data_IF_218736146912
#
_entry.id   IF_218736146912
#
_cell.length_a   1.000
_cell.length_b   1.000
_cell.length_c   1.000
_cell.angle_alpha   90.00
_cell.angle_beta   90.00
_cell.angle_gamma   90.00
#
_symmetry.space_group_name_H-M   'P 1'
#
loop_
_entity.id
_entity.type
_entity.pdbx_description
1 polymer ?
#
# COMPACT_ATOMS: atom_id res chain seq x y z
N UNK A 1 -24.01 45.28 14.93
CA UNK A 1 -22.73 44.84 15.44
C UNK A 1 -22.68 43.18 15.40
N UNK A 2 -22.03 42.84 14.80
CA UNK A 2 -21.74 41.35 14.87
C UNK A 2 -20.34 41.00 14.15
N UNK A 3 -19.79 40.03 15.82
CA UNK A 3 -18.37 40.18 15.89
C UNK A 3 -18.30 39.00 14.97
N UNK A 4 -17.36 39.98 13.58
CA UNK A 4 -16.39 38.60 12.78
C UNK A 4 -14.98 38.06 13.75
N UNK A 5 -15.67 36.70 14.64
CA UNK A 5 -14.75 35.88 15.06
C UNK A 5 -13.75 35.05 14.14
N UNK A 6 -13.10 36.06 13.61
CA UNK A 6 -12.06 35.25 13.23
C UNK A 6 -10.99 33.80 13.66
N UNK A 7 -11.57 32.92 14.01
CA UNK A 7 -11.21 31.94 14.51
C UNK A 7 -9.69 32.08 13.49
N UNK A 8 -8.61 32.31 13.35
CA UNK A 8 -7.41 31.91 12.82
C UNK A 8 -7.39 30.23 13.39
N UNK A 9 -7.67 29.31 12.07
CA UNK A 9 -7.85 28.00 12.13
C UNK A 9 -6.04 28.39 11.75
N UNK A 10 -5.05 28.02 12.33
CA UNK A 10 -3.43 28.13 12.98
C UNK A 10 -3.70 26.41 11.48
N UNK A 11 -3.01 26.70 10.08
CA UNK A 11 -3.03 26.23 8.91
C UNK A 11 -1.53 25.71 8.94
N UNK A 12 -1.58 24.91 9.74
CA UNK A 12 0.09 23.79 10.30
C UNK A 12 -0.11 23.11 9.29
N UNK A 13 -0.02 23.88 8.07
CA UNK A 13 -0.25 23.29 6.64
C UNK A 13 0.46 24.37 5.78
N UNK A 14 0.54 25.88 6.46
CA UNK A 14 1.57 26.55 5.93
C UNK A 14 3.15 26.08 6.48
N UNK A 15 3.15 25.72 6.96
CA UNK A 15 4.97 24.55 7.55
C UNK A 15 4.88 23.93 6.32
N UNK A 16 4.29 23.96 5.19
CA UNK A 16 4.22 22.82 3.81
C UNK A 16 5.80 22.29 3.03
N UNK A 17 6.68 23.42 3.23
CA UNK A 17 7.64 23.16 2.63
C UNK A 17 8.93 22.06 3.64
N UNK A 18 8.85 22.71 4.86
CA UNK A 18 9.58 21.49 5.91
C UNK A 18 8.92 20.11 6.00
N UNK A 19 7.68 19.85 5.85
CA UNK A 19 6.78 18.73 5.92
C UNK A 19 6.90 17.87 4.31
N UNK A 20 7.14 18.54 2.99
CA UNK A 20 7.86 18.04 2.49
C UNK A 20 9.22 17.68 2.28
N UNK A 21 10.27 18.40 3.03
CA UNK A 21 11.72 17.87 3.26
C UNK A 21 11.99 16.69 3.99
N UNK A 22 10.73 16.19 5.34
CA UNK A 22 10.23 15.58 6.08
C UNK A 22 10.17 14.38 5.26
N UNK A 23 9.21 14.44 4.42
CA UNK A 23 8.63 13.44 3.23
C UNK A 23 9.93 12.71 2.64
N UNK A 24 11.07 13.32 2.05
CA UNK A 24 12.26 13.05 1.69
C UNK A 24 13.11 12.24 2.68
N UNK A 25 13.05 12.19 3.63
CA UNK A 25 13.58 11.94 4.80
C UNK A 25 13.42 10.29 4.94
N UNK A 26 11.74 10.25 4.61
CA UNK A 26 11.49 8.87 5.01
C UNK A 26 11.70 8.07 3.91
N UNK A 27 12.00 8.83 2.97
CA UNK A 27 12.25 7.68 1.54
C UNK A 27 13.85 7.50 1.26
N UNK A 28 14.95 8.12 2.10
CA UNK A 28 16.45 8.07 2.23
C UNK A 28 16.43 7.24 3.31
N UNK A 29 15.47 7.03 4.73
CA UNK A 29 15.44 5.82 5.89
C UNK A 29 15.48 4.97 5.13
N UNK A 30 14.20 4.36 4.17
CA UNK A 30 13.99 3.37 3.47
C UNK A 30 15.44 2.69 2.45
N UNK A 31 15.73 3.87 1.67
CA UNK A 31 16.71 3.39 1.12
C UNK A 31 18.28 3.11 1.75
N UNK A 32 18.22 3.79 3.09
CA UNK A 32 19.76 3.66 3.87
C UNK A 32 19.45 2.12 4.73
N UNK A 33 18.26 1.91 4.70
CA UNK A 33 17.89 0.66 5.87
C UNK A 33 18.50 -0.59 4.35
N UNK A 34 17.64 -0.05 3.29
CA UNK A 34 18.35 -1.46 1.66
C UNK A 34 19.99 -1.35 1.88
N UNK A 35 20.47 0.05 1.53
CA UNK A 35 21.79 -0.11 1.36
C UNK A 35 22.59 -0.45 2.92
N UNK A 36 22.49 -0.43 4.26
CA UNK A 36 22.90 -1.49 5.12
C UNK A 36 23.12 -2.97 5.04
N UNK A 37 21.68 -3.37 4.55
CA UNK A 37 21.41 -4.76 4.16
C UNK A 37 21.64 -5.17 2.92
N UNK A 38 22.30 -4.28 1.69
CA UNK A 38 22.61 -4.29 0.79
C UNK A 38 24.71 -5.25 1.33
N UNK A 39 24.63 -3.69 1.97
CA UNK A 39 26.38 -3.80 2.35
C UNK A 39 26.71 -5.20 3.55
N UNK A 40 26.02 -5.14 4.14
CA UNK A 40 25.67 -6.79 5.28
C UNK A 40 25.63 -7.81 4.57
N UNK A 41 24.93 -8.15 3.28
CA UNK A 41 24.71 -9.28 2.91
C UNK A 41 25.82 -9.65 0.87
N UNK A 42 26.02 -8.45 0.75
CA UNK A 42 27.22 -8.51 -0.62
C UNK A 42 28.19 -8.03 0.02
N UNK A 43 28.99 -7.06 0.66
CA UNK A 43 29.82 -6.86 0.55
C UNK A 43 30.37 -7.28 1.51
N UNK A 44 30.18 -7.45 3.09
CA UNK A 44 30.90 -8.48 4.07
C UNK A 44 30.75 -9.83 4.55
N UNK A 45 29.48 -10.32 4.03
CA UNK A 45 29.34 -11.83 4.31
C UNK A 45 29.40 -12.78 3.09
N UNK A 46 28.76 -12.49 2.20
CA UNK A 46 28.61 -13.53 1.23
C UNK A 46 29.41 -12.73 -0.21
N UNK A 47 30.11 -11.46 -1.05
CA UNK A 47 30.91 -11.31 -1.61
C UNK A 47 32.15 -11.96 -1.46
N UNK A 48 32.60 -11.89 -0.41
CA UNK A 48 34.18 -12.73 -0.25
C UNK A 48 34.31 -13.75 -0.44
N UNK A 49 33.00 -14.55 0.31
CA UNK A 49 32.91 -16.09 -0.05
C UNK A 49 32.74 -16.45 -1.37
N UNK A 50 32.65 -15.65 -2.68
CA UNK A 50 33.23 -16.16 -3.32
C UNK A 50 34.80 -16.40 -4.83
N UNK A 51 35.18 -16.45 -3.65
CA UNK A 51 36.63 -16.10 -3.95
C UNK A 51 37.20 -17.52 -3.46
N UNK A 52 36.71 -18.15 -2.41
CA UNK A 52 36.59 -19.56 -1.97
C UNK A 52 37.31 -20.46 -2.40
N UNK A 53 35.95 -20.70 -3.56
CA UNK A 53 36.09 -21.84 -3.91
C UNK A 53 35.78 -23.04 -4.09
N UNK A 54 35.06 -24.14 -4.71
CA UNK A 54 33.61 -24.84 -4.16
C UNK A 54 32.65 -24.90 -3.69
N UNK A 55 31.80 -25.48 -2.35
CA UNK A 55 30.74 -25.60 -2.59
C UNK A 55 29.85 -24.35 -1.73
N UNK A 56 30.67 -24.02 -1.02
CA UNK A 56 30.40 -22.50 -0.25
C UNK A 56 30.05 -20.91 -1.36
N UNK A 57 31.05 -20.94 -2.12
CA UNK A 57 31.24 -20.71 -3.42
C UNK A 57 29.98 -20.46 -4.59
N UNK A 58 29.02 -21.52 -4.37
CA UNK A 58 28.39 -21.73 -4.94
C UNK A 58 26.92 -21.52 -4.26
N UNK A 59 26.60 -21.38 -3.11
CA UNK A 59 25.73 -21.37 -1.78
C UNK A 59 25.54 -19.59 -2.48
N UNK A 60 26.73 -19.09 -2.02
CA UNK A 60 26.96 -17.63 -1.80
C UNK A 60 26.61 -16.78 -3.51
N UNK A 61 26.82 -17.37 -4.53
CA UNK A 61 26.38 -17.50 -5.81
C UNK A 61 24.89 -17.57 -5.80
N UNK A 62 24.62 -18.70 -5.37
CA UNK A 62 23.04 -18.71 -5.47
C UNK A 62 22.14 -17.29 -4.44
N UNK A 63 22.44 -17.44 -3.71
CA UNK A 63 21.97 -16.06 -2.62
C UNK A 63 22.22 -14.86 -3.22
N UNK A 64 23.30 -14.21 -3.53
CA UNK A 64 23.39 -13.09 -4.25
C UNK A 64 22.58 -13.11 -5.52
N UNK A 65 22.50 -14.36 -6.47
CA UNK A 65 21.10 -13.63 -7.45
C UNK A 65 20.10 -13.89 -7.05
N UNK A 66 19.89 -14.75 -6.40
CA UNK A 66 18.65 -14.72 -5.25
C UNK A 66 18.39 -13.29 -4.64
N UNK A 67 18.91 -12.56 -3.90
CA UNK A 67 19.11 -11.41 -3.56
C UNK A 67 18.75 -10.27 -4.32
N UNK A 68 19.74 -10.33 -5.57
CA UNK A 68 19.66 -9.01 -6.08
C UNK A 68 18.36 -9.10 -7.42
N UNK A 69 18.02 -10.30 -7.94
CA UNK A 69 16.67 -10.28 -8.40
C UNK A 69 15.55 -9.70 -7.52
N UNK A 70 15.91 -10.18 -6.02
CA UNK A 70 14.19 -9.67 -5.48
C UNK A 70 14.25 -8.41 -4.79
N UNK A 71 15.94 -7.60 -5.04
CA UNK A 71 16.20 -6.57 -4.71
C UNK A 71 15.20 -5.90 -5.38
N UNK A 72 15.52 -6.37 -7.29
CA UNK A 72 15.25 -5.28 -8.19
C UNK A 72 13.79 -5.21 -7.87
N UNK A 73 13.11 -6.63 -7.70
CA UNK A 73 11.58 -6.30 -7.54
C UNK A 73 10.99 -5.46 -6.59
N UNK A 74 11.26 -5.71 -5.07
CA UNK A 74 11.43 -5.08 -4.14
C UNK A 74 11.30 -3.55 -4.56
N UNK A 75 12.62 -2.70 -5.03
CA UNK A 75 12.86 -0.99 -5.44
C UNK A 75 12.02 -0.61 -6.62
N UNK A 76 11.52 -1.92 -7.52
CA UNK A 76 11.15 -1.11 -8.78
C UNK A 76 9.47 -1.31 -7.98
N UNK A 77 8.57 -2.12 -7.37
CA UNK A 77 7.30 -1.82 -6.61
C UNK A 77 7.20 -1.01 -5.64
N UNK A 78 8.58 -0.73 -4.74
CA UNK A 78 8.61 0.66 -4.07
C UNK A 78 8.17 1.74 -4.69
N UNK A 79 9.41 2.19 -5.66
CA UNK A 79 9.49 3.75 -6.48
C UNK A 79 7.63 3.31 -7.38
N UNK A 80 7.57 1.99 -7.78
CA UNK A 80 5.96 2.32 -8.49
C UNK A 80 4.59 2.75 -7.65
N UNK A 81 4.94 2.74 -6.23
CA UNK A 81 3.85 3.08 -5.44
C UNK A 81 4.31 4.41 -4.63
N UNK A 82 5.69 4.82 -4.81
CA UNK A 82 5.84 5.94 -4.38
C UNK A 82 5.40 7.31 -5.53
N UNK A 83 5.62 6.82 -6.46
CA UNK A 83 5.76 8.21 -7.94
C UNK A 83 4.47 7.64 -8.53
N UNK A 84 3.42 6.75 -8.60
CA UNK A 84 2.19 6.43 -9.11
C UNK A 84 1.74 7.68 -7.80
N UNK A 85 0.43 8.23 -8.61
CA UNK A 85 -0.70 8.53 -8.27
C UNK A 85 -1.80 7.88 -7.95
N UNK A 86 -2.31 7.73 -6.66
CA UNK A 86 -3.07 6.96 -5.99
C UNK A 86 -4.43 6.64 -6.46
N UNK A 87 -5.12 7.90 -7.27
CA UNK A 87 -6.10 7.99 -8.00
C UNK A 87 -6.43 9.66 -7.40
N UNK A 88 -7.04 10.61 -8.15
CA UNK A 88 -7.58 11.88 -7.97
C UNK A 88 -9.06 11.88 -8.63
N UNK A 89 -10.07 11.99 -8.26
CA UNK A 89 -11.38 12.27 -8.93
C UNK A 89 -11.27 13.66 -9.80
N UNK A 90 -11.53 12.90 -10.95
CA UNK A 90 -11.87 13.41 -12.08
C UNK A 90 -12.43 15.16 -12.01
N UNK A 91 -11.79 15.86 -12.54
CA UNK A 91 -12.83 17.57 -12.60
C UNK A 91 -14.33 17.27 -13.29
N UNK A 92 -15.37 17.53 -11.75
CA UNK A 92 -16.37 17.70 -12.66
C UNK A 92 -17.05 16.62 -12.51
N UNK A 93 -16.83 15.57 -11.94
CA UNK A 93 -17.31 13.98 -11.71
C UNK A 93 -18.79 14.00 -11.01
N UNK A 94 -19.08 13.63 -12.01
CA UNK A 94 -21.14 13.21 -11.31
C UNK A 94 -21.17 12.18 -11.24
N UNK A 95 -21.91 11.43 -10.84
CA UNK A 95 -22.53 9.95 -10.49
C UNK A 95 -23.56 10.16 -12.06
N UNK A 96 -24.00 8.83 -12.65
CA UNK A 96 -24.38 8.87 -13.62
C UNK A 96 -25.98 8.56 -13.02
N UNK A 97 -26.81 10.14 -13.20
CA UNK A 97 -28.00 9.87 -12.96
C UNK A 97 -28.83 8.64 -13.52
N UNK A 98 -29.84 8.01 -12.18
CA UNK A 98 -30.64 7.59 -12.65
C UNK A 98 -32.18 8.25 -13.18
N UNK A 99 -31.78 8.53 -14.94
CA UNK A 99 -33.05 9.93 -14.91
C UNK A 99 -34.16 9.86 -14.40
N UNK A 100 -34.66 8.44 -13.63
CA UNK A 100 -36.28 7.81 -13.02
C UNK A 100 -36.74 8.40 -11.81
N UNK A 101 -35.77 9.07 -11.03
CA UNK A 101 -36.03 9.88 -9.66
C UNK A 101 -36.03 11.14 -9.91
N UNK A 102 -37.11 11.85 -10.10
CA UNK A 102 -37.26 13.43 -10.26
C UNK A 102 -36.91 13.87 -8.80
N UNK A 103 -36.03 15.32 -9.20
CA UNK A 103 -35.69 16.01 -7.84
C UNK A 103 -35.31 15.76 -6.22
N UNK A 104 -34.01 16.17 -5.78
CA UNK A 104 -33.41 16.95 -5.08
C UNK A 104 -31.90 17.77 -5.51
N UNK A 105 -31.99 18.80 -5.61
CA UNK A 105 -30.54 19.28 -5.70
C UNK A 105 -29.48 18.86 -4.47
N UNK A 106 -28.41 18.53 -4.35
CA UNK A 106 -27.54 18.38 -3.44
C UNK A 106 -27.39 18.95 -2.27
N UNK A 107 -26.95 20.37 -3.06
CA UNK A 107 -26.79 21.64 -2.18
C UNK A 107 -28.04 22.19 -0.73
N UNK A 108 -28.80 21.19 -0.67
CA UNK A 108 -29.85 21.27 1.23
C UNK A 108 -29.42 20.06 1.86
N UNK A 109 -28.85 19.53 1.58
CA UNK A 109 -28.21 18.07 2.45
C UNK A 109 -27.65 18.41 3.82
N UNK A 110 -27.97 19.45 4.04
CA UNK A 110 -27.59 19.85 5.76
C UNK A 110 -28.04 19.16 6.54
N UNK A 111 -27.36 18.40 7.30
CA UNK A 111 -27.70 17.57 9.04
C UNK A 111 -28.09 16.71 8.87
N UNK A 112 -28.08 15.54 7.93
CA UNK A 112 -28.44 13.70 7.67
C UNK A 112 -27.41 12.76 8.13
N UNK A 113 -26.78 12.91 9.25
CA UNK A 113 -25.88 11.94 9.81
C UNK A 113 -25.83 10.77 10.34
N UNK A 114 -27.71 10.80 10.96
CA UNK A 114 -28.54 9.93 11.94
C UNK A 114 -29.51 8.80 11.17
N UNK A 115 -29.78 9.27 9.78
CA UNK A 115 -31.21 7.97 9.32
C UNK A 115 -30.28 7.14 8.69
N UNK A 116 -31.00 5.56 8.93
CA UNK A 116 -30.63 4.55 7.92
C UNK A 116 -30.30 4.54 6.59
N UNK A 117 -29.10 3.97 6.37
CA UNK A 117 -28.59 3.71 5.13
C UNK A 117 -29.02 3.15 4.11
N UNK A 118 -30.03 3.63 3.28
CA UNK A 118 -30.95 2.79 2.52
C UNK A 118 -30.15 2.02 1.69
N UNK A 119 -29.80 0.57 1.70
CA UNK A 119 -29.09 -0.13 1.09
C UNK A 119 -29.32 -0.48 -0.32
N UNK A 120 -30.09 -0.14 -0.92
CA UNK A 120 -30.47 -0.16 -2.41
C UNK A 120 -29.95 1.17 -3.32
N UNK A 121 -30.15 2.33 -2.46
CA UNK A 121 -29.38 3.55 -3.09
C UNK A 121 -28.30 4.13 -2.25
N UNK A 122 -26.80 4.39 -2.76
CA UNK A 122 -26.00 4.51 -2.03
C UNK A 122 -25.91 5.90 -2.04
N UNK A 123 -26.23 6.86 -1.37
CA UNK A 123 -26.74 8.21 -1.09
C UNK A 123 -25.15 8.77 -1.41
N UNK A 124 -24.92 9.68 -2.89
CA UNK A 124 -23.76 10.07 -3.08
C UNK A 124 -23.16 11.36 -2.44
N UNK A 125 -21.97 10.93 -1.88
CA UNK A 125 -21.52 11.41 -0.44
C UNK A 125 -20.77 12.61 -1.22
N UNK A 126 -21.05 13.80 -0.22
CA UNK A 126 -20.07 15.26 -0.87
C UNK A 126 -19.00 15.13 -0.19
N UNK A 127 -17.61 15.75 -0.32
CA UNK A 127 -16.49 16.36 0.00
C UNK A 127 -16.88 17.89 0.25
N UNK A 128 -16.89 18.72 1.46
CA UNK A 128 -16.70 19.83 1.53
C UNK A 128 -15.80 20.43 1.73
N UNK A 129 -14.53 19.35 1.98
CA UNK A 129 -13.31 20.08 1.97
C UNK A 129 -12.88 20.50 0.65
N UNK A 130 -12.89 19.40 -0.24
CA UNK A 130 -12.69 19.44 -2.05
C UNK A 130 -13.71 20.48 -3.12
N UNK A 131 -15.13 20.49 -2.44
CA UNK A 131 -16.68 20.94 -3.13
C UNK A 131 -17.02 19.82 -4.57
N UNK A 132 -16.66 19.18 -3.84
CA UNK A 132 -16.88 17.83 -4.93
C UNK A 132 -17.81 17.05 -4.43
N UNK A 133 -18.39 16.37 -5.21
CA UNK A 133 -18.77 14.40 -5.21
C UNK A 133 -17.82 13.80 -4.57
N UNK A 134 -18.36 12.44 -3.99
CA UNK A 134 -17.18 11.21 -4.32
C UNK A 134 -17.52 10.33 -4.99
N UNK A 135 -16.91 10.43 -5.47
CA UNK A 135 -17.35 8.44 -6.44
C UNK A 135 -17.50 7.49 -4.95
N UNK A 136 -17.55 5.88 -5.56
CA UNK A 136 -17.73 4.86 -4.74
C UNK A 136 -16.23 4.54 -3.93
N UNK A 137 -15.94 4.01 -2.76
CA UNK A 137 -15.02 3.82 -1.92
C UNK A 137 -13.85 5.33 -2.12
N UNK A 138 -14.56 5.99 -2.11
CA UNK A 138 -13.68 7.47 -2.53
C UNK A 138 -13.30 8.26 -0.75
N UNK A 139 -12.29 8.43 -0.39
CA UNK A 139 -12.34 9.44 1.05
C UNK A 139 -11.47 10.17 0.67
N UNK A 140 -11.70 11.20 1.41
CA UNK A 140 -10.60 12.50 1.59
C UNK A 140 -9.19 12.25 2.65
N UNK A 141 -7.83 12.35 2.02
CA UNK A 141 -7.03 12.57 2.93
C UNK A 141 -6.59 13.79 3.83
N UNK A 142 -6.37 14.04 4.81
CA UNK A 142 -6.18 15.56 5.66
C UNK A 142 -4.89 15.72 5.31
N UNK A 143 -3.67 14.58 4.73
CA UNK A 143 -2.52 14.60 4.75
C UNK A 143 -2.05 15.31 3.04
N UNK A 144 -2.96 14.31 2.28
CA UNK A 144 -2.44 14.67 0.68
C UNK A 144 -3.46 15.71 0.78
N UNK A 145 -3.86 16.43 1.25
CA UNK A 145 -5.01 17.26 1.55
C UNK A 145 -6.29 17.38 0.24
N UNK A 146 -6.48 15.83 -0.31
CA UNK A 146 -7.56 15.87 -1.77
C UNK A 146 -8.37 14.29 -1.60
N UNK A 147 -9.61 14.08 -2.35
CA UNK A 147 -10.02 12.61 -2.30
C UNK A 147 -8.85 12.26 -2.86
N UNK A 148 -8.83 10.66 -2.55
CA UNK A 148 -8.69 9.60 -3.35
C UNK A 148 -9.23 8.50 -3.45
N UNK A 149 -9.44 8.46 -4.60
CA UNK A 149 -10.17 7.00 -5.40
C UNK A 149 -9.63 5.84 -4.29
N UNK A 150 -11.20 5.16 -3.70
CA UNK A 150 -10.47 3.78 -3.29
C UNK A 150 -9.58 3.57 -2.49
N UNK A 151 -9.27 4.93 -1.35
CA UNK A 151 -8.55 5.17 -0.61
C UNK A 151 -8.47 3.77 0.03
N UNK A 152 -7.27 3.53 0.98
CA UNK A 152 -7.07 2.52 1.32
C UNK A 152 -6.73 3.31 2.72
N UNK A 153 -5.24 3.93 2.67
CA UNK A 153 -4.48 5.00 3.78
C UNK A 153 -3.41 5.31 3.71
N UNK A 154 -3.26 6.53 4.09
CA UNK A 154 -1.80 7.27 3.72
C UNK A 154 -0.86 6.49 4.28
N UNK A 155 0.16 6.62 3.68
CA UNK A 155 1.33 5.80 3.81
C UNK A 155 2.60 6.45 4.08
N UNK A 156 3.54 6.64 5.69
CA UNK A 156 4.55 7.54 6.01
C UNK A 156 5.46 6.91 5.05
N UNK A 157 5.70 5.19 4.90
CA UNK A 157 6.75 4.97 4.49
C UNK A 157 7.04 4.90 3.33
N UNK A 158 5.69 5.55 1.80
CA UNK A 158 5.76 5.51 0.73
C UNK A 158 5.83 7.33 0.68
N UNK A 159 5.80 7.76 1.92
CA UNK A 159 5.18 9.75 1.48
C UNK A 159 3.83 9.50 0.32
N UNK A 160 3.02 8.65 0.41
CA UNK A 160 2.17 8.48 -0.61
C UNK A 160 0.90 8.08 -0.33
N UNK A 161 -0.21 8.40 -0.37
CA UNK A 161 -1.70 7.62 0.03
C UNK A 161 -1.12 6.57 -0.96
N UNK A 162 -2.31 5.44 -0.03
CA UNK A 162 -2.35 4.37 -1.20
C UNK A 162 -4.13 3.89 -1.48
N UNK A 163 -4.10 4.23 -2.76
CA UNK A 163 -5.50 3.95 -3.37
C UNK A 163 -5.58 3.28 -4.47
N UNK A 164 -6.67 3.11 -5.48
CA UNK A 164 -6.96 2.37 -6.42
C UNK A 164 -5.95 2.66 -7.72
N UNK A 165 -5.39 3.34 -7.79
CA UNK A 165 -4.30 3.20 -9.20
C UNK A 165 -2.86 2.63 -8.63
N UNK A 166 -2.76 2.87 -7.57
CA UNK A 166 -1.49 1.72 -6.75
C UNK A 166 -1.37 0.90 -5.76
N UNK A 167 -2.62 0.35 -5.58
CA UNK A 167 -2.81 -0.14 -4.35
C UNK A 167 -2.36 -1.91 -4.93
N UNK A 168 -1.81 -2.32 -5.72
CA UNK A 168 -0.93 -3.11 -6.48
C UNK A 168 0.64 -3.17 -6.31
N UNK A 169 0.89 -2.00 -6.30
CA UNK A 169 2.26 -2.21 -6.20
C UNK A 169 2.55 -1.64 -4.90
N UNK A 170 1.69 -1.23 -3.60
CA UNK A 170 1.72 -1.24 -2.73
C UNK A 170 1.86 -2.74 -1.94
N UNK A 171 1.11 -3.55 -2.25
CA UNK A 171 0.99 -5.04 -2.12
C UNK A 171 2.48 -5.82 -2.48
N UNK A 172 2.36 -5.59 -3.93
CA UNK A 172 4.16 -6.05 -4.46
C UNK A 172 5.23 -5.73 -3.66
N UNK A 173 5.06 -4.17 -2.93
CA UNK A 173 6.10 -3.83 -2.49
C UNK A 173 5.99 -4.29 -1.38
N UNK A 174 5.05 -4.73 -0.22
CA UNK A 174 5.03 -6.28 1.05
C UNK A 174 5.29 -6.75 0.36
N UNK A 175 5.42 -7.41 -0.37
CA UNK A 175 5.30 -8.76 -0.49
C UNK A 175 6.61 -9.50 -1.06
N UNK A 176 7.72 -8.54 -1.60
CA UNK A 176 8.85 -8.51 -1.89
C UNK A 176 9.97 -8.07 -1.10
N UNK A 177 9.04 -7.08 0.09
CA UNK A 177 9.63 -6.77 1.29
C UNK A 177 9.72 -7.89 2.36
N UNK A 178 8.86 -8.65 2.62
CA UNK A 178 8.85 -9.85 3.26
C UNK A 178 9.71 -11.07 2.67
N UNK A 179 9.74 -11.46 1.22
CA UNK A 179 10.83 -12.07 1.06
C UNK A 179 12.02 -11.43 1.32
N UNK A 180 12.64 -10.69 0.83
CA UNK A 180 13.96 -10.13 0.61
C UNK A 180 14.61 -9.81 2.13
N UNK A 181 13.61 -9.79 3.33
CA UNK A 181 14.23 -9.82 4.81
C UNK A 181 13.92 -10.55 5.41
N UNK A 182 13.26 -11.49 4.66
CA UNK A 182 13.14 -13.51 5.19
C UNK A 182 14.58 -14.08 4.51
N UNK A 183 14.89 -13.74 3.29
CA UNK A 183 16.02 -14.33 2.81
C UNK A 183 17.30 -13.89 3.34
N UNK A 184 17.24 -12.91 3.40
CA UNK A 184 18.34 -11.88 4.62
C UNK A 184 18.33 -12.65 5.63
N UNK A 185 17.55 -12.53 6.95
CA UNK A 185 17.29 -13.26 7.90
C UNK A 185 18.16 -14.86 8.17
N UNK A 186 17.31 -15.15 7.05
CA UNK A 186 18.19 -17.10 6.88
C UNK A 186 19.40 -16.95 7.24
N UNK A 187 19.53 -16.01 5.63
CA UNK A 187 20.87 -16.25 5.22
C UNK A 187 22.07 -15.71 6.37
N UNK A 188 21.94 -14.43 7.04
CA UNK A 188 22.48 -14.12 8.41
C UNK A 188 22.33 -14.94 9.86
N UNK A 189 21.67 -15.69 9.85
CA UNK A 189 21.29 -16.91 10.96
C UNK A 189 22.17 -17.36 11.83
N UNK A 190 23.15 -18.09 11.33
CA UNK A 190 24.46 -18.76 11.12
C UNK A 190 25.61 -17.65 12.21
N UNK A 191 25.57 -16.59 11.02
CA UNK A 191 26.58 -15.53 11.64
C UNK A 191 26.14 -14.87 12.77
N UNK A 192 24.50 -14.57 13.25
CA UNK A 192 24.26 -14.31 13.86
C UNK A 192 23.89 -15.25 15.29
N UNK A 193 23.92 -16.59 15.28
CA UNK A 193 24.23 -17.59 16.14
C UNK A 193 25.91 -17.39 16.33
N UNK A 194 26.90 -17.51 15.84
CA UNK A 194 28.28 -17.33 15.83
C UNK A 194 28.40 -15.98 16.93
N UNK A 195 27.80 -15.14 16.89
CA UNK A 195 28.17 -14.09 17.87
C UNK A 195 27.66 -14.15 19.50
N UNK A 196 27.13 -15.20 19.85
CA UNK A 196 26.86 -16.08 20.91
C UNK A 196 27.57 -17.24 21.46
N UNK A 197 28.53 -17.85 20.16
CA UNK A 197 29.25 -18.58 20.73
C UNK A 197 30.61 -18.70 21.35
N UNK A 198 31.29 -18.95 22.17
CA UNK A 198 32.57 -19.08 22.59
C UNK A 198 33.80 -18.74 21.58
N UNK A 199 33.28 -18.84 20.13
CA UNK A 199 34.92 -18.88 19.36
C UNK A 199 35.26 -17.39 18.48
N UNK A 200 36.21 -17.23 18.23
CA UNK A 200 36.44 -16.23 17.31
C UNK A 200 36.41 -16.02 16.28
N UNK A 201 35.51 -14.84 16.05
CA UNK A 201 34.58 -14.76 14.71
C UNK A 201 35.22 -13.94 13.72
N UNK A 202 35.42 -14.04 12.56
CA UNK A 202 36.77 -13.38 11.60
C UNK A 202 35.73 -12.34 10.94
N UNK A 203 36.01 -10.95 11.36
CA UNK A 203 35.98 -10.22 10.87
C UNK A 203 36.51 -8.34 11.26
N UNK A 204 36.05 -7.29 10.93
CA UNK A 204 36.36 -6.15 11.35
C UNK A 204 34.98 -5.76 12.81
N UNK A 205 35.26 -5.23 13.94
CA UNK A 205 34.34 -4.69 14.30
C UNK A 205 33.37 -3.96 13.63
N UNK A 206 33.33 -3.31 12.72
CA UNK A 206 32.47 -2.52 11.55
C UNK A 206 31.96 -3.67 10.85
N UNK A 207 31.91 -4.39 10.34
CA UNK A 207 31.55 -5.48 9.44
C UNK A 207 30.49 -6.89 10.45
N UNK A 208 31.06 -6.63 11.64
CA UNK A 208 30.37 -7.42 12.49
C UNK A 208 29.33 -6.62 13.10
N UNK A 209 29.07 -5.73 13.53
CA UNK A 209 28.36 -4.68 14.03
C UNK A 209 27.86 -4.66 12.84
N UNK A 210 27.43 -4.32 11.33
CA UNK A 210 26.57 -4.43 10.31
C UNK A 210 25.65 -5.71 10.00
N UNK A 211 26.71 -6.70 10.29
CA UNK A 211 25.80 -8.00 9.79
C UNK A 211 24.93 -8.32 11.29
N UNK A 212 25.48 -7.98 12.64
CA UNK A 212 24.37 -8.24 13.72
C UNK A 212 23.16 -7.11 13.08
N UNK A 213 23.46 -6.05 13.33
CA UNK A 213 22.45 -5.18 13.01
C UNK A 213 21.50 -5.01 11.53
N UNK A 214 21.93 -5.60 10.39
CA UNK A 214 20.89 -6.10 9.54
C UNK A 214 20.61 -7.33 9.97
N UNK A 215 21.05 -8.53 11.00
CA UNK A 215 20.14 -9.71 11.02
C UNK A 215 18.88 -9.28 11.69
N UNK A 216 18.91 -8.42 12.75
CA UNK A 216 18.19 -7.89 13.45
C UNK A 216 17.10 -6.85 12.97
N UNK A 217 17.26 -6.00 12.44
CA UNK A 217 16.52 -5.07 11.38
C UNK A 217 15.89 -5.93 10.32
N UNK A 218 16.36 -6.73 9.30
CA UNK A 218 15.32 -7.68 9.02
C UNK A 218 14.46 -8.68 9.40
N UNK A 219 15.53 -9.40 10.86
CA UNK A 219 13.98 -10.31 11.26
C UNK A 219 13.51 -9.10 11.43
N UNK A 220 13.05 -8.34 12.22
CA UNK A 220 12.10 -7.16 12.69
C UNK A 220 10.85 -6.81 11.61
N UNK A 221 11.37 -6.81 10.62
CA UNK A 221 10.77 -6.62 9.45
C UNK A 221 9.82 -7.35 9.05
N UNK A 222 10.55 -9.06 8.67
CA UNK A 222 10.06 -9.70 8.34
C UNK A 222 8.53 -9.94 9.35
N UNK A 223 8.81 -10.28 10.60
CA UNK A 223 7.93 -10.45 11.24
C UNK A 223 6.30 -9.40 10.75
N UNK A 224 7.12 -8.08 10.82
CA UNK A 224 6.19 -6.87 11.22
C UNK A 224 5.25 -6.91 9.56
N UNK A 225 5.77 -6.67 8.55
CA UNK A 225 5.40 -7.39 7.21
C UNK A 225 4.72 -8.15 7.22
N UNK A 226 5.22 -9.36 7.58
CA UNK A 226 4.14 -10.97 7.49
C UNK A 226 2.87 -10.63 7.90
N UNK A 227 2.74 -9.82 9.34
CA UNK A 227 1.34 -9.29 9.86
C UNK A 227 0.50 -8.39 8.63
N UNK A 228 1.47 -7.97 8.42
CA UNK A 228 0.60 -6.13 7.53
C UNK A 228 0.10 -7.39 5.96
N UNK A 229 1.14 -8.08 5.87
CA UNK A 229 0.25 -8.83 4.15
C UNK A 229 -0.39 -9.80 4.79
N UNK A 230 -0.57 -10.82 5.81
CA UNK A 230 -1.43 -11.48 5.85
C UNK A 230 -3.03 -10.40 6.13
N UNK A 231 -2.56 -9.16 6.67
CA UNK A 231 -4.22 -8.54 7.06
C UNK A 231 -4.46 -8.05 5.58
N UNK A 232 -3.16 -7.58 4.60
CA UNK A 232 -4.28 -7.17 3.29
C UNK A 232 -4.33 -8.10 2.66
N UNK A 233 -3.90 -9.56 2.26
CA UNK A 233 -4.48 -10.81 1.85
C UNK A 233 -5.95 -10.83 1.86
N UNK A 234 -6.11 -11.07 3.40
CA UNK A 234 -7.50 -10.83 3.62
C UNK A 234 -8.51 -9.62 3.63
N UNK A 235 -7.95 -8.83 3.14
CA UNK A 235 -8.72 -7.83 2.89
C UNK A 235 -9.10 -7.79 1.81
N UNK A 236 -8.04 -8.29 0.37
CA UNK A 236 -8.19 -8.26 -1.03
C UNK A 236 -8.89 -9.30 -1.12
N UNK A 237 -9.02 -10.67 -0.50
CA UNK A 237 -10.18 -11.76 -0.78
C UNK A 237 -11.27 -11.55 0.06
N UNK A 238 -11.66 -10.38 0.39
CA UNK A 238 -12.59 -9.42 0.48
C UNK A 238 -13.24 -8.24 0.31
N UNK A 239 -12.22 -8.21 -0.83
CA UNK A 239 -13.09 -6.73 -1.75
C UNK A 239 -13.03 -5.75 -0.61
N UNK A 240 -12.32 -5.64 0.46
CA UNK A 240 -12.78 -4.14 1.55
C UNK A 240 -11.27 -3.26 1.08
N UNK A 241 -10.80 -2.41 1.26
CA UNK A 241 -9.81 -1.11 1.97
C UNK A 241 -9.93 -1.15 3.28
N UNK A 242 -8.96 -0.83 4.08
CA UNK A 242 -8.51 -0.71 6.18
C UNK A 242 -10.10 0.32 6.10
N UNK A 243 -10.25 1.21 5.53
CA UNK A 243 -11.09 2.22 5.75
C UNK A 243 -12.63 1.00 5.91
N UNK A 244 -12.52 0.82 4.64
CA UNK A 244 -14.21 -0.15 4.69
C UNK A 244 -14.42 -1.64 5.25
N UNK A 245 -12.89 -2.18 5.72
CA UNK A 245 -12.84 -3.14 6.69
C UNK A 245 -13.57 -2.64 8.27
N UNK A 246 -13.28 -1.54 8.88
CA UNK A 246 -14.10 -0.97 9.40
C UNK A 246 -15.86 -0.67 9.85
N UNK A 247 -15.89 -0.44 8.60
CA UNK A 247 -17.52 0.19 7.85
C UNK A 247 -18.46 -1.53 8.09
N UNK A 248 -17.62 -2.44 7.65
CA UNK A 248 -17.73 -3.83 6.95
C UNK A 248 -18.34 -4.74 8.57
N UNK A 249 -17.95 -4.53 9.80
CA UNK A 249 -18.10 -4.34 10.90
C UNK A 249 -19.33 -4.40 11.34
N UNK A 250 -20.09 -3.20 11.12
CA UNK A 250 -21.47 -2.84 11.11
C UNK A 250 -22.50 -3.21 10.27
N UNK A 251 -21.97 -4.38 9.37
CA UNK A 251 -23.23 -5.11 8.17
C UNK A 251 -22.77 -6.17 8.09
N UNK A 252 -23.47 -7.10 7.99
CA UNK A 252 -23.38 -8.40 7.48
C UNK A 252 -23.05 -8.99 6.21
N UNK A 253 -23.51 -8.21 5.10
CA UNK A 253 -23.75 -8.53 3.99
C UNK A 253 -22.48 -7.13 3.09
N UNK A 254 -21.46 -7.38 2.51
CA UNK A 254 -20.30 -6.71 1.81
C UNK A 254 -20.65 -6.51 0.17
N UNK A 255 -21.16 -5.40 -0.03
CA UNK A 255 -21.45 -5.58 -1.61
C UNK A 255 -20.04 -6.07 -2.70
N UNK A 256 -19.02 -5.30 -2.50
CA UNK A 256 -18.13 -5.31 -3.25
C UNK A 256 -17.30 -6.55 -3.03
N UNK A 257 -17.89 -7.49 -2.30
CA UNK A 257 -17.33 -8.95 -2.41
C UNK A 257 -17.65 -9.90 -3.50
N UNK A 258 -16.94 -10.16 -4.53
CA UNK A 258 -17.60 -11.17 -6.18
C UNK A 258 -17.06 -12.55 -5.35
N UNK A 259 -16.51 -12.77 -4.72
CA UNK A 259 -15.67 -14.32 -4.56
C UNK A 259 -14.34 -13.95 -4.48
N UNK A 260 -12.97 -14.62 -3.76
CA UNK A 260 -11.91 -14.31 -3.40
C UNK A 260 -11.42 -14.12 -5.16
N UNK A 261 -11.48 -14.88 -5.72
CA UNK A 261 -10.94 -14.72 -7.27
C UNK A 261 -10.88 -13.84 -7.72
N UNK A 262 -12.10 -13.14 -8.16
CA UNK A 262 -12.82 -12.12 -8.86
C UNK A 262 -11.97 -11.23 -7.78
N UNK A 263 -12.17 -11.17 -6.62
CA UNK A 263 -11.55 -9.71 -5.67
C UNK A 263 -10.16 -9.42 -5.79
N UNK A 264 -9.17 -10.63 -6.22
CA UNK A 264 -8.12 -10.63 -6.45
C UNK A 264 -7.87 -9.72 -7.74
N UNK A 265 -8.52 -10.34 -8.71
CA UNK A 265 -8.92 -10.15 -9.74
C UNK A 265 -9.06 -8.35 -10.60
N UNK A 266 -9.97 -7.70 -9.44
CA UNK A 266 -9.92 -6.51 -9.37
C UNK A 266 -8.78 -5.65 -9.07
N UNK A 267 -7.90 -6.31 -8.55
CA UNK A 267 -6.46 -5.59 -8.10
C UNK A 267 -5.29 -6.25 -8.92
N UNK A 268 -4.84 -7.28 -8.93
CA UNK A 268 -4.14 -8.03 -9.77
C UNK A 268 -4.00 -7.35 -11.53
N UNK A 269 -5.20 -7.59 -11.75
CA UNK A 269 -5.65 -7.64 -13.54
C UNK A 269 -5.73 -9.51 -13.55
N UNK A 270 -6.71 -9.63 -15.08
CA UNK A 270 -6.71 -10.83 -15.48
C UNK A 270 -5.68 -11.38 -16.03
N UNK A 271 -4.71 -10.31 -16.48
CA UNK A 271 -3.45 -11.49 -16.82
C UNK A 271 -2.90 -11.82 -16.02
N UNK A 272 -2.40 -13.15 -15.74
CA UNK A 272 -1.43 -13.58 -14.39
C UNK A 272 -0.09 -13.29 -14.95
N UNK A 273 0.64 -13.48 -16.19
CA UNK A 273 1.58 -12.94 -16.06
C UNK A 273 2.05 -11.63 -15.62
N UNK A 274 1.29 -10.68 -15.04
CA UNK A 274 1.81 -9.34 -14.61
C UNK A 274 1.37 -9.49 -12.78
N UNK A 275 0.53 -10.89 -12.22
CA UNK A 275 0.40 -10.99 -11.17
C UNK A 275 1.22 -10.37 -9.90
N UNK A 276 2.96 -10.91 -10.64
CA UNK A 276 3.85 -10.41 -9.42
C UNK A 276 5.11 -9.46 -10.42
N UNK A 277 4.54 -8.84 -11.10
CA UNK A 277 5.05 -7.28 -11.92
C UNK A 277 4.00 -6.08 -11.17
N UNK A 278 5.15 -4.76 -11.14
CA UNK A 278 3.93 -3.72 -10.30
C UNK A 278 4.06 -3.03 -11.50
N UNK A 279 2.78 -4.09 -12.40
CA UNK A 279 2.72 -3.43 -14.10
C UNK A 279 1.54 -4.06 -14.84
N UNK A 280 0.21 -3.31 -14.96
CA UNK A 280 -0.72 -4.17 -15.97
C UNK A 280 -0.62 -4.12 -17.30
N UNK A 281 -1.14 -5.16 -17.68
CA UNK A 281 -1.88 -5.40 -19.33
C UNK A 281 -2.55 -4.30 -19.96
N UNK A 282 -2.25 -3.88 -20.55
CA UNK A 282 -2.93 -2.82 -21.61
C UNK A 282 -4.42 -3.41 -21.68
N UNK A 283 -4.64 -4.57 -22.02
CA UNK A 283 -5.95 -5.33 -22.01
C UNK A 283 -6.80 -4.74 -20.72
N UNK A 284 -5.97 -5.38 -19.85
CA UNK A 284 -6.74 -5.15 -18.17
C UNK A 284 -7.10 -3.78 -18.23
N UNK A 285 -6.09 -2.56 -18.23
CA UNK A 285 -6.02 -1.31 -17.97
C UNK A 285 -7.50 -1.09 -19.16
N UNK A 286 -7.66 -1.13 -19.72
CA UNK A 286 -8.79 -1.25 -20.90
C UNK A 286 -10.24 -1.97 -20.35
N UNK A 287 -10.17 -3.04 -20.16
CA UNK A 287 -11.42 -3.97 -19.83
C UNK A 287 -12.10 -3.61 -18.30
N UNK A 288 -11.24 -3.08 -17.35
CA UNK A 288 -11.68 -3.26 -16.28
C UNK A 288 -11.62 -1.68 -15.62
N UNK A 289 -12.98 -1.69 -15.35
CA UNK A 289 -13.12 0.22 -14.47
C UNK A 289 -12.57 0.46 -13.17
N UNK A 290 -12.77 -0.80 -12.15
CA UNK A 290 -12.51 -1.21 -11.27
C UNK A 290 -10.68 -1.03 -11.13
N UNK A 291 -9.65 -0.87 -11.97
CA UNK A 291 -8.45 -0.46 -11.96
C UNK A 291 -8.00 1.09 -12.21
N UNK A 292 -9.13 2.11 -12.93
CA UNK A 292 -9.38 3.24 -12.76
C UNK A 292 -10.02 3.75 -11.52
N UNK A 293 -10.35 3.02 -10.71
CA UNK A 293 -11.06 3.71 -9.03
C UNK A 293 -12.64 4.41 -9.20
N UNK A 294 -13.07 4.64 -10.65
CA UNK A 294 -14.46 5.00 -10.39
C UNK A 294 -15.93 4.04 -10.20
N UNK A 295 -15.24 3.05 -10.59
CA UNK A 295 -16.57 2.22 -10.83
C UNK A 295 -16.42 1.03 -10.40
N UNK A 296 -17.50 0.13 -9.74
CA UNK A 296 -16.88 -1.28 -9.08
C UNK A 296 -18.22 -1.75 -9.49
N UNK A 297 -17.63 -3.15 -9.57
CA UNK A 297 -18.76 -4.31 -9.95
C UNK A 297 -19.56 -4.48 -8.67
N UNK A 298 -20.39 -4.47 -7.71
CA UNK A 298 -21.87 -4.94 -6.93
C UNK A 298 -22.05 -6.11 -7.47
N UNK A 299 -22.84 -7.03 -6.66
CA UNK A 299 -23.54 -8.48 -6.27
C UNK A 299 -25.30 -7.92 -6.78
N UNK A 300 -25.34 -8.09 -8.04
CA UNK A 300 -27.06 -8.11 -7.96
C UNK A 300 -27.49 -8.37 -7.27
N UNK A 301 -28.02 -9.53 -6.41
CA UNK A 301 -28.95 -9.23 -5.19
C UNK A 301 -28.74 -9.21 -4.02
N UNK A 302 -28.00 -7.85 -3.81
CA UNK A 302 -28.00 -6.88 -2.82
C UNK A 302 -29.09 -5.58 -3.51
N UNK A 303 -28.64 -5.52 -4.92
CA UNK A 303 -29.36 -4.54 -5.57
C UNK A 303 -30.98 -4.53 -5.86
N UNK A 304 -31.05 -6.10 -5.94
CA UNK A 304 -32.51 -6.77 -6.44
C UNK A 304 -33.26 -7.26 -5.45
N UNK A 305 -33.17 -7.74 -4.33
CA UNK A 305 -33.76 -8.26 -3.12
C UNK A 305 -34.55 -7.32 -2.44
N UNK A 306 -34.82 -6.21 -2.54
CA UNK A 306 -35.43 -5.26 -2.06
C UNK A 306 -36.72 -4.82 -3.16
N UNK A 307 -37.35 -5.84 -3.51
CA UNK A 307 -38.65 -5.83 -4.18
C UNK A 307 -39.73 -6.25 -3.14
#
# INVERSE_FOLDING_TARGET
MYRSGAVMAWNVFKFCTALRGLGSIMILLVLGVVGVTYYAVVITNYGPVLTDGGLDSLVALAVLILFHCLLVMLLWSYFSVVFTDPGTVPPNWRPLSDEERGDTDPLTGSDISALPVDPAHPRIRFCRKCNQMKPPRCHHCSVCGRCVLKMDHHCVWVVNCVGALNYKYFLLFLFYTFLVTTLVSLALLSHFIAFFSDGEIPGTPGSLATTFLAFVLNLAFALSVLGFLIMHISLVAANTTTIEAYEKMQTPKWRYDLGRKRNFEQVFGMDRRYWFIPAYSEEDLRRMPALQGLEYPSKPDLDAQEF
#
